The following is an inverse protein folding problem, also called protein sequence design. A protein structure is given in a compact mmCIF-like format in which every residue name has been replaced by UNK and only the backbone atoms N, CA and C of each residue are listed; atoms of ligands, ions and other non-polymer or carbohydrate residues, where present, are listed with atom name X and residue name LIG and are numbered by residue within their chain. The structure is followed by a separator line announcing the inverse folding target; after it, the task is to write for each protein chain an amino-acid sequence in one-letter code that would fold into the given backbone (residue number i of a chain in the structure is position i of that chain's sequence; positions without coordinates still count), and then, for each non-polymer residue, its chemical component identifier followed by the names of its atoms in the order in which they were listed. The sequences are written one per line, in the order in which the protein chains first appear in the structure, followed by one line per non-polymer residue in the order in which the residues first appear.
data_IF_582683238455
#
_entry.id   IF_582683238455
#
_cell.length_a   1.000
_cell.length_b   1.000
_cell.length_c   1.000
_cell.angle_alpha   90.00
_cell.angle_beta   90.00
_cell.angle_gamma   90.00
#
_symmetry.space_group_name_H-M   'P 1'
#
loop_
_entity.id
_entity.type
_entity.pdbx_description
1 polymer ?
#
# COMPACT_ATOMS: atom_id res chain seq x y z
N UNK A 1 24.07 -4.69 7.84
CA UNK A 1 23.45 -5.06 5.94
C UNK A 1 22.85 -3.75 5.94
N UNK A 2 22.63 -2.82 5.34
CA UNK A 2 21.03 -1.87 5.33
C UNK A 2 21.58 -2.07 3.73
N UNK A 3 19.54 -2.15 3.73
CA UNK A 3 19.18 -2.85 2.50
C UNK A 3 18.62 -1.13 2.62
N UNK A 4 19.09 -0.15 0.92
CA UNK A 4 18.73 0.85 1.27
C UNK A 4 17.16 0.88 0.61
N UNK A 5 16.27 1.40 0.96
CA UNK A 5 14.92 1.32 0.64
C UNK A 5 14.23 1.90 -1.17
N UNK A 6 15.89 1.57 -1.53
CA UNK A 6 15.86 1.97 -3.02
C UNK A 6 15.72 0.88 -3.33
N UNK A 7 16.39 -0.37 -2.90
CA UNK A 7 16.19 -1.65 -3.59
C UNK A 7 15.08 -2.52 -3.35
N UNK A 8 14.41 -1.71 -2.25
CA UNK A 8 12.85 -2.61 -2.41
C UNK A 8 11.82 -1.78 -3.46
N UNK A 9 12.18 -1.12 -4.03
CA UNK A 9 11.35 -0.50 -4.99
C UNK A 9 11.46 -0.44 -6.23
N UNK A 10 12.94 -1.39 -6.16
CA UNK A 10 13.13 -2.24 -8.18
C UNK A 10 12.39 -3.69 -7.68
N UNK A 11 11.92 -3.75 -8.90
CA UNK A 11 11.27 -4.61 -10.19
C UNK A 11 9.25 -4.15 -9.25
N UNK A 12 8.85 -3.11 -8.67
CA UNK A 12 7.83 -2.70 -8.69
C UNK A 12 7.16 -2.34 -10.43
N UNK A 13 5.61 -2.78 -10.08
CA UNK A 13 5.45 -2.72 -11.29
C UNK A 13 5.03 -1.05 -11.73
N UNK A 14 4.30 -0.11 -12.37
CA UNK A 14 3.54 0.61 -13.13
C UNK A 14 2.53 0.59 -11.99
N UNK A 15 1.56 -0.12 -11.96
CA UNK A 15 0.29 -0.46 -11.14
C UNK A 15 0.96 -0.54 -9.48
N UNK A 16 1.82 -1.03 -9.10
CA UNK A 16 2.19 -0.84 -7.63
C UNK A 16 2.93 0.06 -6.93
N UNK A 17 3.74 0.66 -8.10
CA UNK A 17 3.90 2.80 -7.76
C UNK A 17 2.74 2.97 -7.62
N UNK A 18 1.44 3.18 -8.79
CA UNK A 18 0.19 3.91 -8.89
C UNK A 18 -0.12 3.86 -7.84
N UNK A 19 -0.64 2.49 -7.24
CA UNK A 19 -0.89 1.84 -5.73
C UNK A 19 -0.48 2.77 -4.31
N UNK A 20 0.88 2.56 -4.60
CA UNK A 20 1.74 2.99 -3.61
C UNK A 20 0.90 4.94 -3.30
N UNK A 21 1.21 5.43 -4.11
CA UNK A 21 0.69 6.72 -4.70
C UNK A 21 -0.24 6.86 -4.23
N UNK A 22 -1.44 6.32 -4.68
CA UNK A 22 -2.78 6.82 -4.26
C UNK A 22 -2.81 6.17 -2.62
N UNK A 23 -2.44 5.22 -2.10
CA UNK A 23 -2.18 4.89 -0.73
C UNK A 23 -2.14 6.06 -0.04
N UNK A 24 -0.51 6.59 -0.60
CA UNK A 24 -0.09 7.96 0.10
C UNK A 24 -1.13 9.44 0.05
N UNK A 25 -1.44 9.27 -1.19
CA UNK A 25 -2.90 10.49 -1.25
C UNK A 25 -3.77 9.92 -0.37
N UNK A 26 -4.25 9.30 -0.04
CA UNK A 26 -5.62 8.96 0.36
C UNK A 26 -4.86 8.52 2.37
N UNK A 27 -4.11 8.25 2.64
CA UNK A 27 -3.37 8.10 3.86
C UNK A 27 -3.66 6.54 4.52
N UNK A 28 -4.04 5.98 5.32
CA UNK A 28 -4.35 5.30 6.15
C UNK A 28 -5.63 4.24 5.09
N UNK A 29 -6.05 3.88 4.71
CA UNK A 29 -7.18 3.15 3.75
C UNK A 29 -7.42 1.75 3.68
N UNK A 30 -8.44 0.95 3.29
CA UNK A 30 -8.63 -0.28 2.65
C UNK A 30 -8.37 -0.94 1.65
N UNK A 31 -8.79 -1.64 1.17
CA UNK A 31 -7.85 -2.27 -0.16
C UNK A 31 -9.35 -1.91 -1.03
N UNK A 32 -10.48 -1.97 -0.35
CA UNK A 32 -11.61 -1.32 -0.95
C UNK A 32 -11.53 0.32 -1.40
N UNK A 33 -10.90 1.11 -0.81
CA UNK A 33 -11.12 2.70 -1.00
C UNK A 33 -10.00 2.88 -1.77
N UNK A 34 -8.85 2.38 -1.94
CA UNK A 34 -7.92 2.34 -2.91
C UNK A 34 -8.50 1.89 -4.33
N UNK A 35 -9.32 0.74 -4.40
CA UNK A 35 -9.81 0.60 -5.45
C UNK A 35 -10.71 1.14 -6.28
N UNK A 36 -11.54 1.89 -5.17
CA UNK A 36 -12.59 2.92 -5.73
C UNK A 36 -11.86 3.93 -6.05
N UNK A 37 -10.76 4.70 -5.57
CA UNK A 37 -10.15 5.83 -6.09
C UNK A 37 -9.52 5.56 -7.46
N UNK A 38 -8.28 4.04 -7.91
CA UNK A 38 -8.22 3.82 -9.20
C UNK A 38 -9.58 3.74 -9.80
N UNK A 39 -10.50 3.70 -9.73
CA UNK A 39 -11.88 3.06 -10.16
C UNK A 39 -11.15 1.40 -10.99
N UNK A 40 -11.18 0.58 -10.24
CA UNK A 40 -11.01 -0.68 -10.01
C UNK A 40 -11.03 -1.72 -9.27
N UNK A 41 -11.87 -3.22 -9.70
CA UNK A 41 -11.76 -4.10 -8.10
C UNK A 41 -11.49 -4.27 -7.51
N UNK A 42 -11.46 -4.28 -6.24
CA UNK A 42 -10.67 -4.50 -4.90
C UNK A 42 -10.40 -6.02 -4.46
N UNK A 43 -10.87 -7.03 -5.71
CA UNK A 43 -10.68 -8.09 -5.30
C UNK A 43 -8.93 -8.12 -6.28
N UNK A 44 -8.87 -7.57 -6.92
CA UNK A 44 -7.98 -7.51 -7.73
C UNK A 44 -6.39 -6.94 -6.53
N UNK A 45 -6.60 -5.91 -6.29
CA UNK A 45 -5.75 -5.49 -5.64
C UNK A 45 -5.53 -6.15 -4.16
N UNK A 46 -5.97 -7.14 -3.72
CA UNK A 46 -5.27 -7.63 -2.41
C UNK A 46 -4.16 -8.19 -2.49
N UNK A 47 -4.11 -9.09 -3.38
CA UNK A 47 -2.80 -9.65 -4.00
C UNK A 47 -1.81 -8.71 -3.58
N UNK A 48 -2.17 -8.04 -4.59
CA UNK A 48 -0.99 -6.57 -5.14
C UNK A 48 -0.52 -6.42 -3.66
N UNK A 49 -1.11 -5.74 -2.62
CA UNK A 49 -1.18 -4.87 -1.42
C UNK A 49 -0.58 -6.09 -0.23
N UNK A 50 -0.83 -7.21 -0.90
CA UNK A 50 0.04 -8.17 0.09
C UNK A 50 1.77 -8.28 0.09
N UNK A 51 1.63 -8.11 -1.31
CA UNK A 51 2.86 -8.42 -1.78
C UNK A 51 3.76 -6.80 -1.47
N UNK A 52 3.03 -5.56 -1.71
CA UNK A 52 3.88 -4.65 -1.08
C UNK A 52 3.77 -4.72 0.59
N UNK A 53 3.10 -5.13 1.02
CA UNK A 53 3.50 -5.59 3.06
C UNK A 53 4.49 -6.42 3.05
N UNK A 54 4.80 -7.72 1.87
CA UNK A 54 5.66 -8.84 2.34
C UNK A 54 7.21 -7.81 2.05
N UNK A 55 7.22 -6.85 1.14
CA UNK A 55 8.20 -6.09 0.70
C UNK A 55 8.97 -5.15 1.48
N UNK A 56 7.79 -4.85 2.50
CA UNK A 56 7.59 -3.78 3.95
C UNK A 56 7.79 -2.07 3.16
N UNK A 57 6.94 -2.16 2.12
CA UNK A 57 6.61 -1.09 1.57
C UNK A 57 4.88 -0.10 1.80
N UNK A 58 4.30 -0.87 2.47
CA UNK A 58 3.50 -0.53 2.86
C UNK A 58 3.13 -1.34 4.31
N UNK A 59 2.51 -0.62 5.38
CA UNK A 59 2.28 -1.37 6.53
C UNK A 59 0.61 -2.12 6.25
N UNK A 60 0.35 -3.02 6.70
CA UNK A 60 -1.28 -3.71 6.58
C UNK A 60 -1.34 -3.65 8.44
N UNK A 61 -2.59 -2.84 8.90
CA UNK A 61 -3.16 -3.01 10.13
C UNK A 61 -4.75 -3.39 10.03
N UNK A 62 -4.95 -4.10 10.98
CA UNK A 62 -6.45 -4.73 11.52
C UNK A 62 -6.62 -3.64 12.35
N UNK A 63 -8.36 -2.82 11.88
CA UNK A 63 -8.50 -1.96 12.92
C UNK A 63 -10.15 -2.78 12.51
N UNK A 64 -10.74 -2.60 14.11
CA UNK A 64 -12.34 -3.36 14.26
C UNK A 64 -13.04 -2.06 14.40
N UNK A 65 -14.20 -2.02 13.49
CA UNK A 65 -15.33 -0.68 13.41
C UNK A 65 -16.34 -1.83 13.96
N UNK A 66 -17.54 -1.50 14.32
CA UNK A 66 -19.01 -1.55 14.82
C UNK A 66 -18.41 -3.52 14.58
N UNK A 67 -17.59 -4.01 14.67
CA UNK A 67 -17.80 -5.62 15.34
C UNK A 67 -16.99 -5.84 14.10
N UNK A 68 -16.93 -5.55 12.73
CA UNK A 68 -15.92 -6.07 12.06
C UNK A 68 -14.62 -5.59 12.01
N UNK A 69 -13.87 -6.38 11.33
CA UNK A 69 -12.58 -6.39 11.27
C UNK A 69 -12.10 -5.56 9.47
N UNK A 70 -11.45 -5.13 9.64
CA UNK A 70 -11.46 -4.18 8.68
C UNK A 70 -9.36 -3.84 8.44
N UNK A 71 -8.89 -4.65 7.45
CA UNK A 71 -7.50 -4.67 6.91
C UNK A 71 -7.31 -2.99 6.37
N UNK A 72 -6.44 -2.02 6.83
CA UNK A 72 -6.55 -0.97 6.47
C UNK A 72 -5.02 -0.77 6.57
N UNK A 73 -4.32 -0.44 5.18
CA UNK A 73 -3.38 -0.49 4.71
C UNK A 73 -2.42 0.88 4.51
N UNK A 74 -1.04 1.35 4.99
CA UNK A 74 -0.26 2.73 5.14
C UNK A 74 0.79 2.40 4.65
N UNK A 75 0.91 3.30 3.65
CA UNK A 75 2.37 3.39 2.99
C UNK A 75 3.46 4.03 3.58
N UNK A 76 4.61 3.38 3.96
CA UNK A 76 5.84 3.74 5.47
C UNK A 76 6.15 4.61 4.82
N UNK A 77 6.34 5.56 6.15
CA UNK A 77 6.93 6.64 5.76
C UNK A 77 8.07 6.98 4.98
N UNK A 78 9.10 5.80 5.11
CA UNK A 78 11.07 5.68 4.46
C UNK A 78 10.45 5.61 2.72
N UNK A 79 9.14 5.21 2.73
CA UNK A 79 8.91 4.83 1.25
C UNK A 79 8.15 6.19 0.53
N UNK A 80 7.56 7.08 1.38
CA UNK A 80 7.51 7.74 0.89
C UNK A 80 8.26 9.18 0.43
N UNK A 81 9.25 9.38 1.88
CA UNK A 81 9.85 9.93 1.40
C UNK A 81 11.69 9.73 0.18
N UNK A 82 11.04 8.50 0.18
CA UNK A 82 12.32 8.08 -0.83
C UNK A 82 11.55 8.12 -2.39
N UNK A 83 10.08 8.33 -2.53
CA UNK A 83 9.26 8.21 -3.53
C UNK A 83 9.37 9.95 -3.63
N UNK A 84 9.67 10.80 -2.67
CA UNK A 84 9.56 12.39 -2.58
C UNK A 84 7.79 12.68 -2.81
N UNK A 85 7.35 12.37 -2.24
CA UNK A 85 5.84 12.04 -2.23
C UNK A 85 5.25 12.84 -0.84
#
# INVERSE_FOLDING_TARGET
MSFSSIDQLLGLTADDLELIKTLSDIGAATAEEVALKLNRPSADLTPQMNELVQRKLVEAKTTTIGGENYRVYLVDPLVRKTLKM
#
